data_IF_997034129512
#
_entry.id   IF_997034129512
#
_cell.length_a   1.000
_cell.length_b   1.000
_cell.length_c   1.000
_cell.angle_alpha   90.00
_cell.angle_beta   90.00
_cell.angle_gamma   90.00
#
_symmetry.space_group_name_H-M   'P 1'
#
loop_
_entity.id
_entity.type
_entity.pdbx_description
1 polymer ?
#
# COMPACT_ATOMS: atom_id res chain seq x y z
N UNK A 1 -17.06 -21.04 13.94
CA UNK A 1 -15.68 -20.40 12.68
C UNK A 1 -16.06 -21.20 11.54
N UNK A 2 -16.15 -21.15 10.63
CA UNK A 2 -16.45 -22.05 9.44
C UNK A 2 -14.75 -21.68 8.76
N UNK A 3 -14.36 -22.75 8.49
CA UNK A 3 -12.86 -22.82 8.06
C UNK A 3 -12.83 -23.39 6.70
N UNK A 4 -12.85 -21.67 5.88
CA UNK A 4 -12.39 -21.58 4.21
C UNK A 4 -10.88 -21.69 4.94
N UNK A 5 -9.71 -22.05 4.99
CA UNK A 5 -8.69 -22.60 5.20
C UNK A 5 -7.84 -22.03 3.91
N UNK A 6 -8.48 -20.48 3.39
CA UNK A 6 -8.21 -20.04 2.08
C UNK A 6 -7.28 -18.93 2.56
N UNK A 7 -5.34 -18.45 1.98
CA UNK A 7 -4.98 -17.70 2.16
C UNK A 7 -5.15 -16.76 0.69
N UNK A 8 -5.33 -15.29 0.69
CA UNK A 8 -5.21 -14.48 -0.45
C UNK A 8 -4.12 -13.97 -0.74
N UNK A 9 -3.89 -13.77 -1.83
CA UNK A 9 -3.01 -13.17 -2.63
C UNK A 9 -3.66 -12.32 -3.96
N UNK A 10 -2.24 -11.37 -4.30
CA UNK A 10 -2.89 -10.55 -5.29
C UNK A 10 -1.66 -10.66 -6.20
N UNK A 11 -1.54 -10.42 -7.28
CA UNK A 11 -0.24 -10.09 -8.62
C UNK A 11 -0.65 -8.63 -9.10
N UNK A 12 0.22 -7.63 -8.20
CA UNK A 12 0.08 -6.25 -8.05
C UNK A 12 1.84 -5.47 -8.24
N UNK A 13 2.08 -4.31 -8.81
CA UNK A 13 2.89 -3.84 -9.02
C UNK A 13 2.18 -2.39 -8.47
N UNK A 14 3.83 -1.74 -7.76
CA UNK A 14 3.84 -0.46 -7.27
C UNK A 14 4.57 0.52 -8.05
N UNK A 15 3.72 0.99 -8.15
CA UNK A 15 4.17 2.54 -9.32
C UNK A 15 4.32 4.29 -8.31
N UNK A 16 6.23 4.66 -7.83
CA UNK A 16 5.84 5.13 -6.81
C UNK A 16 6.41 6.00 -7.85
N UNK A 17 5.60 7.48 -8.32
CA UNK A 17 5.81 8.07 -8.83
C UNK A 17 6.58 9.66 -8.99
N UNK A 18 6.71 9.42 -7.31
CA UNK A 18 8.06 10.44 -6.91
C UNK A 18 8.23 9.95 -5.31
N UNK A 19 9.53 10.29 -5.26
CA UNK A 19 9.86 10.86 -3.83
C UNK A 19 10.01 12.31 -3.20
N UNK A 20 9.41 13.01 -4.29
CA UNK A 20 9.58 14.44 -3.74
C UNK A 20 8.62 15.07 -3.25
N UNK A 21 9.08 15.53 -1.92
CA UNK A 21 7.82 15.70 -0.88
C UNK A 21 7.71 17.06 0.39
N UNK A 22 6.67 17.53 0.23
CA UNK A 22 6.36 19.17 0.55
C UNK A 22 5.98 18.96 2.64
N UNK A 23 6.09 17.65 3.07
CA UNK A 23 5.64 16.87 4.01
C UNK A 23 6.70 16.84 5.09
N UNK A 24 6.45 17.07 6.27
CA UNK A 24 7.72 16.70 7.05
C UNK A 24 6.97 15.69 8.09
N UNK A 25 7.12 14.56 7.67
CA UNK A 25 6.46 13.04 8.22
C UNK A 25 7.91 12.78 8.64
N UNK A 26 8.05 12.85 10.14
CA UNK A 26 9.60 12.43 10.93
C UNK A 26 9.20 10.75 10.52
N UNK A 27 8.43 9.97 10.24
CA UNK A 27 8.69 8.45 10.64
C UNK A 27 9.37 8.25 8.76
N UNK A 28 8.67 8.92 7.90
CA UNK A 28 9.64 8.67 6.24
C UNK A 28 11.04 8.72 6.12
N UNK A 29 11.19 7.63 5.85
CA UNK A 29 12.61 6.98 4.96
C UNK A 29 12.67 7.39 3.85
N UNK A 30 11.04 7.40 2.70
CA UNK A 30 11.21 7.47 1.52
C UNK A 30 11.27 8.85 1.00
N UNK A 31 10.74 9.90 1.58
CA UNK A 31 10.56 11.39 1.38
C UNK A 31 12.58 12.16 1.21
N UNK A 32 12.01 12.51 0.17
CA UNK A 32 12.74 13.61 -0.07
C UNK A 32 12.39 15.42 -0.30
N UNK A 33 11.84 15.35 0.82
CA UNK A 33 11.49 16.84 1.56
C UNK A 33 12.78 17.09 2.52
N UNK A 34 12.10 18.39 2.99
CA UNK A 34 12.48 19.29 4.17
C UNK A 34 12.96 18.53 5.20
N UNK A 35 12.98 17.32 5.30
CA UNK A 35 13.42 16.67 6.63
C UNK A 35 13.95 15.28 5.97
N UNK A 36 14.14 15.31 4.77
CA UNK A 36 15.12 13.94 4.25
C UNK A 36 16.23 14.16 4.54
N UNK A 37 16.98 12.97 5.25
CA UNK A 37 18.35 13.00 5.59
C UNK A 37 19.37 12.20 4.22
N UNK A 38 18.48 12.37 2.70
CA UNK A 38 18.84 12.18 1.72
C UNK A 38 20.04 10.27 1.97
N UNK A 39 19.58 9.19 2.93
CA UNK A 39 20.17 8.28 3.48
C UNK A 39 20.34 7.05 2.30
N UNK A 40 18.89 7.10 1.42
CA UNK A 40 18.61 6.47 0.36
C UNK A 40 18.33 6.62 -0.85
N UNK A 41 19.03 6.63 -2.08
CA UNK A 41 18.40 7.02 -3.60
C UNK A 41 18.48 8.66 -3.78
N UNK A 42 18.23 8.96 -4.60
CA UNK A 42 17.80 10.19 -5.03
C UNK A 42 16.66 10.95 -5.37
N UNK A 43 16.72 12.50 -5.28
CA UNK A 43 15.22 12.44 -5.51
C UNK A 43 14.90 12.45 -7.10
N UNK A 44 13.71 11.63 -7.40
CA UNK A 44 12.82 11.76 -8.57
C UNK A 44 11.66 11.75 -8.72
N UNK A 45 11.29 12.13 -10.24
CA UNK A 45 10.00 12.03 -10.58
C UNK A 45 9.68 11.24 -12.07
N UNK A 46 8.32 10.40 -12.26
CA UNK A 46 8.10 9.97 -13.08
C UNK A 46 7.58 11.13 -14.25
N UNK A 47 7.63 10.57 -15.59
CA UNK A 47 6.77 11.19 -16.67
C UNK A 47 5.87 10.25 -16.57
N UNK A 48 4.83 10.98 -17.48
CA UNK A 48 3.39 10.21 -17.24
C UNK A 48 3.64 8.93 -18.22
N UNK A 49 4.29 9.06 -19.45
CA UNK A 49 4.98 8.33 -20.33
C UNK A 49 5.77 6.98 -19.43
N UNK A 50 6.31 6.89 -18.59
CA UNK A 50 7.07 6.21 -17.52
C UNK A 50 5.70 5.40 -17.00
N UNK A 51 5.26 5.96 -16.52
CA UNK A 51 4.23 5.61 -15.72
C UNK A 51 3.33 4.36 -16.27
N UNK A 52 2.64 4.98 -17.08
CA UNK A 52 2.01 4.53 -18.18
C UNK A 52 2.47 3.54 -19.09
N UNK A 53 3.99 3.34 -19.14
CA UNK A 53 4.70 2.39 -19.69
C UNK A 53 5.03 1.26 -18.51
N UNK A 54 5.23 1.23 -17.18
CA UNK A 54 4.81 0.91 -15.95
C UNK A 54 3.61 -0.26 -15.84
N UNK A 55 2.63 0.63 -16.14
CA UNK A 55 1.35 -0.22 -15.79
C UNK A 55 1.06 -0.95 -16.99
N UNK A 56 1.88 -0.80 -18.50
CA UNK A 56 1.63 -1.75 -19.47
C UNK A 56 2.37 -3.07 -19.61
N UNK A 57 3.40 -2.96 -18.73
CA UNK A 57 4.19 -3.86 -18.05
C UNK A 57 3.68 -4.92 -17.29
N UNK A 58 3.45 -4.21 -16.48
CA UNK A 58 2.52 -4.70 -15.04
C UNK A 58 1.47 -5.96 -15.64
N UNK A 59 0.44 -5.06 -16.68
CA UNK A 59 -0.22 -5.46 -17.08
C UNK A 59 0.06 -7.13 -18.35
N UNK A 60 1.28 -7.13 -18.72
CA UNK A 60 1.69 -8.12 -19.71
C UNK A 60 2.29 -9.20 -18.72
N UNK A 61 2.67 -8.93 -17.76
CA UNK A 61 2.83 -9.40 -16.80
C UNK A 61 2.09 -10.67 -15.41
N UNK A 62 0.69 -10.07 -15.88
CA UNK A 62 -0.82 -10.81 -15.50
C UNK A 62 -0.80 -10.28 -14.03
N UNK A 63 -0.36 -9.14 -13.98
CA UNK A 63 -0.72 -7.89 -12.81
C UNK A 63 -2.26 -7.59 -12.82
N UNK A 64 -3.35 -7.96 -11.86
CA UNK A 64 -4.31 -7.00 -11.89
C UNK A 64 -4.84 -6.15 -11.21
N UNK A 65 -3.48 -5.33 -10.93
CA UNK A 65 -3.71 -4.07 -10.17
C UNK A 65 -2.27 -3.48 -10.09
N UNK A 66 -2.44 -1.98 -10.21
CA UNK A 66 -1.17 -1.25 -9.54
C UNK A 66 -1.71 -0.45 -9.09
N UNK A 67 -0.81 -0.20 -8.03
CA UNK A 67 -0.84 0.61 -6.95
C UNK A 67 0.15 2.06 -6.90
N UNK A 68 -0.56 3.33 -6.73
CA UNK A 68 0.11 4.35 -7.20
C UNK A 68 0.14 5.00 -5.89
N UNK A 69 1.30 5.49 -5.68
CA UNK A 69 1.86 6.31 -4.00
C UNK A 69 3.10 6.88 -4.57
N UNK A 70 3.18 8.27 -3.77
CA UNK A 70 4.14 9.59 -4.57
C UNK A 70 4.21 10.43 -2.96
N UNK A 71 5.72 11.34 -3.14
CA UNK A 71 5.34 12.00 -2.46
C UNK A 71 4.52 13.53 -3.05
N UNK A 72 4.13 14.41 -1.99
CA UNK A 72 3.68 15.18 -2.40
C UNK A 72 4.32 16.72 -2.81
N UNK A 73 4.64 16.77 -4.17
CA UNK A 73 5.32 17.46 -4.87
C UNK A 73 5.25 18.98 -4.81
N UNK A 74 5.74 19.55 -4.92
CA UNK A 74 5.31 21.19 -4.65
C UNK A 74 4.63 21.55 -6.05
N UNK A 75 4.76 21.17 -7.38
CA UNK A 75 4.07 21.42 -8.37
C UNK A 75 3.15 21.03 -8.86
N UNK A 76 2.47 20.01 -8.37
CA UNK A 76 1.38 19.07 -8.59
C UNK A 76 -0.24 19.72 -8.05
N UNK A 77 -1.00 19.91 -8.53
CA UNK A 77 -2.32 19.94 -8.06
C UNK A 77 -3.17 18.80 -8.39
N UNK A 78 -4.52 19.08 -8.51
CA UNK A 78 -5.07 17.87 -8.37
C UNK A 78 -5.35 17.05 -9.85
N UNK A 79 -5.01 18.02 -10.51
CA UNK A 79 -5.00 17.46 -12.34
C UNK A 79 -4.03 16.86 -12.68
N UNK A 80 -3.00 16.88 -11.81
CA UNK A 80 -2.24 15.58 -12.13
C UNK A 80 -2.56 14.37 -11.99
N UNK A 81 -2.83 14.39 -10.32
CA UNK A 81 -3.33 12.72 -10.59
C UNK A 81 -4.45 12.17 -11.24
N UNK A 82 -5.36 13.05 -11.51
CA UNK A 82 -6.46 12.83 -13.27
C UNK A 82 -5.57 12.58 -14.69
N UNK A 83 -4.47 13.31 -14.64
CA UNK A 83 -3.49 12.75 -15.62
C UNK A 83 -3.19 11.33 -15.42
N UNK A 84 -2.42 10.87 -14.55
CA UNK A 84 -1.45 9.50 -13.80
C UNK A 84 -3.07 9.23 -13.64
N UNK A 85 -3.97 8.59 -13.58
CA UNK A 85 -5.24 8.16 -14.01
C UNK A 85 -5.33 7.55 -15.28
N UNK A 86 -5.99 9.04 -16.02
CA UNK A 86 -5.83 8.90 -17.35
C UNK A 86 -4.56 7.77 -18.30
N UNK A 87 -3.31 8.40 -17.86
CA UNK A 87 -2.25 7.59 -18.36
C UNK A 87 -2.15 6.44 -18.30
N UNK A 88 -2.73 6.06 -17.03
CA UNK A 88 -3.02 4.17 -16.41
C UNK A 88 -3.45 3.54 -17.29
N UNK A 89 -4.88 4.16 -17.26
CA UNK A 89 -6.49 3.39 -17.67
C UNK A 89 -5.94 3.10 -19.21
N UNK A 90 -5.55 4.36 -20.18
CA UNK A 90 -5.37 4.37 -21.98
C UNK A 90 -4.20 2.63 -21.62
N UNK A 91 -3.27 2.86 -21.07
CA UNK A 91 -1.91 1.82 -21.24
C UNK A 91 -2.46 0.43 -21.06
N UNK A 92 -3.65 0.09 -19.76
CA UNK A 92 -3.88 -1.07 -19.55
C UNK A 92 -5.25 -0.70 -18.71
N UNK A 93 -6.22 -0.83 -19.74
CA UNK A 93 -7.75 -0.39 -19.26
C UNK A 93 -8.03 -1.68 -18.29
N UNK A 94 -7.95 -2.63 -18.36
CA UNK A 94 -8.08 -3.65 -16.96
C UNK A 94 -7.63 -3.79 -16.01
N UNK A 95 -6.71 -2.98 -15.57
CA UNK A 95 -5.59 -3.23 -14.51
C UNK A 95 -6.87 -1.79 -13.77
N UNK A 96 -7.00 -2.93 -12.21
CA UNK A 96 -7.41 -1.88 -11.03
C UNK A 96 -6.27 -0.63 -10.64
N UNK A 97 -6.80 0.51 -10.88
CA UNK A 97 -5.56 1.45 -10.24
C UNK A 97 -6.28 1.79 -8.56
N UNK A 98 -5.61 1.20 -7.84
CA UNK A 98 -5.54 1.24 -6.67
C UNK A 98 -4.70 2.34 -6.33
N UNK A 99 -4.70 3.93 -5.96
CA UNK A 99 -3.92 4.85 -6.09
C UNK A 99 -4.57 6.12 -5.14
N UNK A 100 -4.06 6.85 -4.58
CA UNK A 100 -3.60 8.09 -3.84
C UNK A 100 -3.87 7.79 -2.40
N UNK A 101 -3.15 8.09 -1.66
CA UNK A 101 -3.75 8.41 0.06
C UNK A 101 -4.81 9.37 0.46
N UNK A 102 -5.38 9.70 1.10
CA UNK A 102 -6.45 10.09 1.69
C UNK A 102 -5.14 11.82 1.89
N UNK A 103 -4.22 11.56 1.87
CA UNK A 103 -3.17 13.01 1.80
C UNK A 103 -3.16 13.43 0.47
N UNK A 104 -2.77 12.84 -0.83
CA UNK A 104 -2.91 13.07 -2.23
C UNK A 104 -4.31 13.57 -2.98
N UNK A 105 -4.96 13.05 -2.43
CA UNK A 105 -6.96 13.28 -2.98
C UNK A 105 -6.98 15.01 -2.06
N UNK A 106 -6.83 15.10 -0.64
CA UNK A 106 -7.35 16.55 -0.05
C UNK A 106 -6.02 17.30 -0.29
N UNK A 107 -5.23 17.17 -0.76
CA UNK A 107 -4.35 18.27 -1.46
C UNK A 107 -4.12 18.19 -2.47
N UNK A 108 -5.11 17.52 -3.37
CA UNK A 108 -5.32 17.81 -4.78
C UNK A 108 -6.50 18.41 -5.08
N UNK A 109 -7.31 18.20 -4.04
CA UNK A 109 -8.72 19.20 -3.80
C UNK A 109 -8.46 20.22 -3.93
N UNK A 110 -7.54 20.47 -2.46
CA UNK A 110 -7.45 21.74 -1.76
C UNK A 110 -6.74 22.93 -2.94
N UNK A 111 -5.76 22.18 -3.74
CA UNK A 111 -4.88 23.18 -4.74
C UNK A 111 -5.83 23.46 -5.68
N UNK A 112 -6.67 22.70 -6.29
CA UNK A 112 -7.94 23.10 -6.87
C UNK A 112 -9.12 24.25 -6.68
N UNK A 113 -9.22 23.61 -4.91
CA UNK A 113 -10.25 24.84 -5.02
C UNK A 113 -11.75 24.09 -5.31
N UNK A 114 -11.26 22.77 -5.09
CA UNK A 114 -12.66 22.05 -6.07
C UNK A 114 -12.99 21.16 -4.33
N UNK A 115 -15.01 21.18 -4.07
CA UNK A 115 -14.92 19.91 -3.32
C UNK A 115 -14.66 18.73 -3.12
N UNK A 116 -14.08 18.34 -2.00
CA UNK A 116 -13.26 17.03 -2.40
C UNK A 116 -14.14 15.54 -3.18
N UNK A 117 -15.40 15.80 -2.54
CA UNK A 117 -16.28 14.62 -3.43
C UNK A 117 -16.41 14.57 -5.02
N UNK A 118 -16.48 16.27 -5.49
CA UNK A 118 -16.64 16.07 -6.33
C UNK A 118 -15.51 15.77 -7.40
N UNK A 119 -14.07 16.17 -6.39
CA UNK A 119 -12.94 15.72 -7.32
C UNK A 119 -12.24 14.14 -7.16
N UNK A 120 -13.30 13.50 -6.20
CA UNK A 120 -12.93 12.38 -5.89
C UNK A 120 -13.66 11.68 -7.26
N UNK A 121 -15.05 12.07 -7.80
CA UNK A 121 -15.71 12.25 -8.90
C UNK A 121 -15.03 12.03 -9.80
N UNK A 122 -13.84 13.29 -10.39
CA UNK A 122 -13.15 13.42 -11.45
C UNK A 122 -12.09 12.32 -11.30
N UNK A 123 -11.49 11.78 -10.24
CA UNK A 123 -10.95 10.79 -10.04
C UNK A 123 -11.18 9.12 -10.69
N UNK A 124 -12.35 8.85 -10.17
CA UNK A 124 -13.37 7.72 -10.48
C UNK A 124 -13.71 7.66 -11.79
N UNK A 125 -13.85 8.97 -12.49
CA UNK A 125 -14.37 9.16 -14.21
C UNK A 125 -13.06 8.82 -14.26
N UNK A 126 -11.42 9.37 -14.49
CA UNK A 126 -10.76 8.82 -14.78
C UNK A 126 -9.74 7.48 -14.94
N UNK A 127 -10.27 6.85 -14.07
CA UNK A 127 -10.11 5.22 -13.88
C UNK A 127 -10.01 4.68 -12.31
N UNK A 128 -9.80 5.73 -11.29
CA UNK A 128 -9.64 5.36 -9.84
C UNK A 128 -10.74 4.80 -9.39
N UNK A 129 -10.04 3.37 -8.87
CA UNK A 129 -11.10 2.27 -8.27
C UNK A 129 -11.41 1.85 -6.88
N UNK A 130 -10.01 2.16 -6.45
CA UNK A 130 -9.69 2.63 -4.87
C UNK A 130 -9.10 3.39 -4.43
N UNK A 131 -8.99 3.69 -2.77
CA UNK A 131 -7.85 4.39 -1.82
C UNK A 131 -7.17 3.52 -1.53
N UNK A 132 -5.53 3.57 -1.22
CA UNK A 132 -5.01 3.14 -0.04
C UNK A 132 -5.20 3.74 1.35
N UNK A 133 -5.45 3.18 2.64
CA UNK A 133 -5.53 3.74 3.91
C UNK A 133 -4.29 4.47 4.21
N UNK A 134 -3.48 4.48 3.25
CA UNK A 134 -2.23 5.00 4.18
C UNK A 134 -2.49 6.48 4.11
N UNK A 135 -1.62 7.12 4.50
CA UNK A 135 -2.05 8.34 5.37
C UNK A 135 -2.73 8.72 6.38
N UNK A 136 -3.54 7.53 6.91
CA UNK A 136 -3.60 7.57 8.42
C UNK A 136 -2.64 6.87 9.48
N UNK A 137 -1.46 6.50 9.53
CA UNK A 137 -0.32 6.06 10.41
C UNK A 137 -1.36 5.61 11.52
N UNK A 138 -1.58 6.69 12.92
CA UNK A 138 -2.22 5.80 13.89
C UNK A 138 -3.43 7.24 13.75
N UNK A 139 -4.63 7.18 13.74
CA UNK A 139 -6.10 8.01 14.32
C UNK A 139 -6.00 8.33 15.53
N UNK A 140 -4.95 8.99 15.90
CA UNK A 140 -4.32 9.95 17.10
C UNK A 140 -4.02 10.87 17.03
N UNK A 141 -4.83 12.28 17.54
CA UNK A 141 -4.08 13.45 16.93
C UNK A 141 -2.90 14.07 17.56
N UNK A 142 -3.07 13.51 19.04
CA UNK A 142 -1.84 14.01 19.99
C UNK A 142 -0.38 13.18 19.28
N UNK A 143 -0.36 11.73 18.85
CA UNK A 143 0.75 10.98 17.76
C UNK A 143 1.07 11.17 16.86
N UNK A 144 -0.13 12.36 16.15
CA UNK A 144 0.00 12.56 14.59
C UNK A 144 0.63 13.69 14.80
N UNK A 145 1.07 14.75 15.70
CA UNK A 145 1.43 16.19 15.85
C UNK A 145 2.86 15.76 15.87
N UNK A 146 3.50 14.84 16.45
CA UNK A 146 4.73 14.03 17.06
C UNK A 146 5.24 13.25 15.93
N UNK A 147 4.40 12.51 14.68
CA UNK A 147 5.19 11.75 14.04
C UNK A 147 4.64 12.34 12.50
N UNK A 148 3.66 13.26 12.64
CA UNK A 148 3.52 13.80 11.20
C UNK A 148 2.89 15.19 10.79
N UNK A 149 3.09 15.91 11.75
CA UNK A 149 2.24 17.29 12.42
C UNK A 149 1.69 18.31 11.07
N UNK A 150 1.63 18.01 9.67
CA UNK A 150 1.39 18.62 9.00
C UNK A 150 0.40 17.77 8.08
N UNK A 151 0.52 16.77 8.12
CA UNK A 151 -0.36 15.61 7.34
C UNK A 151 -2.04 16.16 8.11
N UNK A 152 -2.70 15.67 6.94
CA UNK A 152 -4.43 15.41 7.45
C UNK A 152 -4.32 15.22 8.85
N UNK A 153 -5.96 15.22 9.39
CA UNK A 153 -5.93 14.97 10.88
C UNK A 153 -6.40 13.94 10.93
N UNK A 154 -6.84 13.10 11.78
CA UNK A 154 -7.70 11.88 11.97
C UNK A 154 -9.24 12.69 11.48
N UNK A 155 -10.03 13.04 11.71
CA UNK A 155 -11.54 14.03 10.71
C UNK A 155 -11.19 14.25 9.47
N UNK A 156 -10.05 14.33 9.19
CA UNK A 156 -9.71 14.91 7.40
C UNK A 156 -9.41 13.26 6.96
N UNK A 157 -9.03 12.55 7.72
CA UNK A 157 -8.71 10.99 6.95
C UNK A 157 -9.90 9.86 6.51
N UNK A 158 -10.72 10.53 7.88
CA UNK A 158 -12.29 9.53 8.15
C UNK A 158 -13.03 10.24 6.64
N UNK A 159 -13.24 11.38 6.56
CA UNK A 159 -13.84 12.39 5.90
C UNK A 159 -13.40 12.12 4.15
N UNK A 160 -12.12 11.70 3.80
CA UNK A 160 -11.51 11.50 2.46
C UNK A 160 -11.76 10.13 2.45
N UNK A 161 -12.04 9.09 3.31
CA UNK A 161 -12.44 7.83 3.16
C UNK A 161 -14.28 7.86 2.89
N UNK A 162 -14.81 8.53 4.01
CA UNK A 162 -15.98 8.70 3.29
C UNK A 162 -17.10 9.07 2.31
N UNK A 163 -15.97 10.20 1.98
CA UNK A 163 -16.08 10.87 0.28
C UNK A 163 -15.72 10.19 -0.85
N UNK A 164 -14.98 9.37 -0.42
CA UNK A 164 -14.69 8.11 -1.65
C UNK A 164 -15.55 7.08 -1.75
N UNK A 165 -16.17 6.17 -0.46
CA UNK A 165 -17.26 5.61 -0.28
C UNK A 165 -18.10 5.84 -1.16
N UNK A 166 -18.46 7.53 -0.89
CA UNK A 166 -19.79 8.24 -1.24
C UNK A 166 -19.84 7.90 -2.66
N UNK A 167 -19.05 8.06 -3.80
CA UNK A 167 -18.62 8.33 -5.06
C UNK A 167 -18.05 6.81 -5.60
N UNK A 168 -17.85 5.77 -4.63
CA UNK A 168 -18.25 4.40 -5.16
C UNK A 168 -16.88 3.61 -4.91
N UNK A 169 -16.08 4.79 -4.67
CA UNK A 169 -14.82 3.78 -4.62
C UNK A 169 -14.57 3.03 -3.65
N UNK A 170 -13.70 2.34 -3.51
CA UNK A 170 -13.54 1.51 -2.36
C UNK A 170 -12.25 1.65 -1.66
N UNK A 171 -11.90 1.42 0.08
CA UNK A 171 -10.55 1.31 0.54
C UNK A 171 -10.24 0.41 1.26
N UNK A 172 -9.17 0.63 1.86
CA UNK A 172 -8.17 -0.05 2.82
C UNK A 172 -7.92 0.47 4.15
N UNK A 173 -7.91 0.04 5.28
CA UNK A 173 -7.85 0.36 6.42
C UNK A 173 -5.98 0.44 6.74
N UNK A 174 -5.25 0.99 7.10
CA UNK A 174 -3.88 1.39 7.41
C UNK A 174 -3.25 1.29 8.91
N UNK A 175 -2.78 0.45 9.84
CA UNK A 175 -2.32 1.65 10.48
C UNK A 175 -1.01 0.82 10.90
N UNK A 176 -0.11 2.04 11.00
CA UNK A 176 1.46 1.96 11.32
C UNK A 176 1.41 2.40 12.64
N UNK A 177 2.42 1.19 13.31
CA UNK A 177 2.63 0.79 14.76
C UNK A 177 3.86 0.71 15.32
N UNK A 178 4.29 1.20 16.59
CA UNK A 178 5.76 0.84 16.94
C UNK A 178 6.68 2.56 17.08
N UNK A 179 6.05 3.37 16.80
CA UNK A 179 6.59 4.44 16.92
C UNK A 179 6.72 5.03 18.45
N UNK A 180 5.87 6.12 18.49
CA UNK A 180 5.43 6.75 20.31
C UNK A 180 4.09 6.56 21.00
N UNK A 181 3.22 5.79 19.69
CA UNK A 181 1.52 5.65 20.15
C UNK A 181 1.86 4.68 21.28
N UNK A 182 0.34 4.56 22.32
CA UNK A 182 0.36 3.47 22.98
C UNK A 182 -0.61 2.70 22.37
N UNK A 183 -0.86 1.08 23.08
CA UNK A 183 -1.91 0.29 22.75
C UNK A 183 -3.10 1.50 23.08
N UNK A 184 -3.36 2.18 23.72
CA UNK A 184 -5.11 2.63 23.78
C UNK A 184 -4.82 3.53 22.42
N UNK A 185 -4.20 4.31 21.79
CA UNK A 185 -3.75 4.88 20.23
C UNK A 185 -4.34 3.70 19.29
N UNK A 186 -4.28 2.68 19.46
CA UNK A 186 -4.42 1.38 18.34
C UNK A 186 -5.99 0.98 18.52
N UNK A 187 -6.15 0.81 19.86
CA UNK A 187 -7.44 0.83 19.78
C UNK A 187 -8.51 1.78 19.61
N UNK A 188 -8.24 3.01 19.61
CA UNK A 188 -8.66 4.22 19.13
C UNK A 188 -9.02 4.16 17.72
N UNK A 189 -7.81 3.95 16.79
CA UNK A 189 -8.25 3.77 15.42
C UNK A 189 -8.42 2.61 15.35
N UNK A 190 -8.50 1.31 15.61
CA UNK A 190 -9.37 0.57 15.37
C UNK A 190 -10.95 0.86 15.49
N UNK A 191 -11.41 1.45 16.58
CA UNK A 191 -12.75 1.56 16.69
C UNK A 191 -13.18 2.70 16.10
N UNK A 192 -12.67 3.88 15.57
CA UNK A 192 -12.88 4.78 14.71
C UNK A 192 -12.93 4.48 13.38
N UNK A 193 -11.95 3.53 12.77
CA UNK A 193 -12.24 2.76 11.23
C UNK A 193 -13.38 2.19 11.62
N UNK A 194 -13.65 1.05 12.50
CA UNK A 194 -14.74 0.26 12.62
C UNK A 194 -15.84 1.01 12.24
N UNK A 195 -16.23 2.58 12.83
CA UNK A 195 -17.52 2.88 13.04
C UNK A 195 -17.61 3.83 11.91
N UNK A 196 -16.58 4.34 10.76
CA UNK A 196 -16.73 4.23 9.42
C UNK A 196 -17.41 3.24 8.52
N UNK A 197 -16.28 1.64 8.98
CA UNK A 197 -16.96 0.67 8.08
C UNK A 197 -18.44 0.49 8.41
N UNK A 198 -19.33 0.60 9.67
CA UNK A 198 -20.27 1.02 9.73
C UNK A 198 -21.20 1.44 8.95
N UNK A 199 -20.76 2.94 9.06
CA UNK A 199 -21.72 3.70 8.23
C UNK A 199 -21.42 3.80 6.66
N UNK A 200 -20.23 3.34 6.36
CA UNK A 200 -20.19 3.21 4.84
C UNK A 200 -20.37 1.99 3.45
N UNK A 201 -19.45 0.81 4.47
CA UNK A 201 -19.39 -0.33 4.04
C UNK A 201 -17.83 -0.29 2.79
N UNK A 202 -17.25 0.73 2.81
CA UNK A 202 -16.40 0.40 2.02
C UNK A 202 -15.03 0.40 2.01
N UNK A 203 -14.39 -0.14 3.21
CA UNK A 203 -12.98 -0.92 3.40
C UNK A 203 -13.41 -2.23 3.09
N UNK A 204 -12.68 -2.83 2.61
CA UNK A 204 -11.92 -4.30 1.95
C UNK A 204 -11.27 -4.90 3.14
N UNK A 205 -10.41 -4.28 3.68
CA UNK A 205 -9.46 -5.21 4.72
C UNK A 205 -8.60 -4.03 5.38
N UNK A 206 -8.15 -4.45 6.40
CA UNK A 206 -7.31 -4.16 7.40
C UNK A 206 -5.87 -4.73 7.12
N UNK A 207 -4.73 -3.59 7.07
CA UNK A 207 -3.16 -3.83 7.13
C UNK A 207 -2.90 -2.91 7.75
N UNK A 208 -1.73 -3.73 8.81
CA UNK A 208 -0.93 -3.60 10.14
C UNK A 208 0.34 -3.42 9.42
N UNK A 209 0.95 -2.67 9.39
CA UNK A 209 1.93 -1.67 9.16
C UNK A 209 3.12 -1.72 9.86
N UNK A 210 3.92 -2.74 10.27
CA UNK A 210 4.86 -2.44 12.09
C UNK A 210 6.15 -1.05 11.18
N UNK A 211 6.80 -0.74 12.11
CA UNK A 211 7.50 0.70 11.92
C UNK A 211 8.67 0.28 11.75
N UNK A 212 9.39 0.51 10.35
CA UNK A 212 10.34 0.74 9.99
C UNK A 212 11.42 1.41 10.25
N UNK A 213 12.27 1.79 11.01
CA UNK A 213 12.91 2.41 11.72
C UNK A 213 14.61 3.18 10.96
N UNK A 214 14.69 2.53 10.43
CA UNK A 214 16.44 2.06 10.03
C UNK A 214 17.11 3.72 9.22
N UNK A 215 16.09 4.41 8.42
CA UNK A 215 16.19 6.02 7.72
C UNK A 215 14.93 6.44 8.05
N UNK A 216 13.91 6.27 9.52
CA UNK A 216 13.03 7.29 9.88
C UNK A 216 14.04 8.57 11.07
N UNK A 217 13.79 9.76 10.58
CA UNK A 217 14.64 10.74 10.97
C UNK A 217 14.16 10.88 12.59
N UNK A 218 12.81 10.60 13.02
CA UNK A 218 12.59 10.30 14.54
C UNK A 218 13.60 9.17 15.27
N UNK A 219 13.39 8.23 14.49
CA UNK A 219 14.21 7.25 15.20
C UNK A 219 15.73 7.87 15.33
N UNK A 220 16.45 7.82 14.32
CA UNK A 220 17.91 8.44 14.01
C UNK A 220 17.88 9.61 15.22
N UNK A 221 17.05 10.47 15.87
CA UNK A 221 17.08 11.46 16.35
C UNK A 221 16.36 11.32 17.53
N UNK A 222 16.72 9.65 18.33
CA UNK A 222 16.22 9.09 19.85
C UNK A 222 15.18 9.74 19.90
N UNK A 223 13.81 10.06 19.01
CA UNK A 223 12.04 10.39 19.52
C UNK A 223 11.57 8.87 19.36
N UNK A 224 11.83 8.16 19.25
CA UNK A 224 10.72 6.94 19.00
C UNK A 224 11.44 5.65 19.25
N UNK A 225 10.53 4.32 19.92
CA UNK A 225 10.86 3.49 19.74
C UNK A 225 11.90 2.48 18.37
N UNK A 226 12.64 1.74 18.33
CA UNK A 226 13.23 0.89 17.17
C UNK A 226 11.76 0.04 16.16
N UNK A 227 10.87 0.17 16.65
CA UNK A 227 9.47 -0.26 15.62
C UNK A 227 8.71 -1.03 17.08
N UNK A 228 7.79 -2.06 16.90
CA UNK A 228 7.52 -2.95 17.62
C UNK A 228 8.04 -4.44 17.95
N UNK A 229 7.90 -4.90 18.87
CA UNK A 229 8.23 -6.18 19.09
C UNK A 229 7.62 -7.25 18.59
N UNK A 230 7.72 -8.33 17.84
CA UNK A 230 6.59 -9.36 17.09
C UNK A 230 5.94 -9.74 18.15
N UNK A 231 5.52 -9.59 19.09
CA UNK A 231 4.33 -9.97 20.24
C UNK A 231 3.45 -8.92 19.92
N UNK A 232 3.81 -7.62 19.78
CA UNK A 232 3.18 -6.38 19.29
C UNK A 232 1.92 -6.48 18.11
N UNK A 233 3.18 -6.91 17.04
CA UNK A 233 2.69 -7.55 15.51
C UNK A 233 1.45 -8.50 15.95
N UNK A 234 1.80 -9.57 16.69
CA UNK A 234 1.03 -10.42 16.47
C UNK A 234 -0.73 -10.07 17.40
N UNK A 235 -0.58 -9.58 18.85
CA UNK A 235 -1.39 -8.56 19.17
C UNK A 235 -2.03 -7.81 18.19
N UNK A 236 -1.57 -7.04 17.38
CA UNK A 236 -2.63 -5.60 16.53
C UNK A 236 -3.01 -6.98 15.65
N UNK A 237 -2.72 -7.55 14.83
CA UNK A 237 -3.53 -8.37 14.01
C UNK A 237 -4.65 -9.30 14.64
N UNK A 238 -4.23 -9.96 15.57
CA UNK A 238 -4.87 -10.74 16.27
C UNK A 238 -6.70 -9.69 16.92
N UNK A 239 -5.99 -8.37 17.82
CA UNK A 239 -7.43 -7.96 18.25
C UNK A 239 -7.79 -7.25 16.88
N UNK A 240 -7.22 -6.77 15.44
CA UNK A 240 -7.98 -5.96 14.74
C UNK A 240 -8.86 -7.03 14.10
N UNK A 241 -8.88 -8.51 13.80
CA UNK A 241 -9.33 -9.46 13.34
C UNK A 241 -10.64 -9.47 14.62
N UNK A 242 -10.74 -9.44 15.95
CA UNK A 242 -11.58 -9.35 16.72
C UNK A 242 -12.53 -8.21 16.53
N UNK A 243 -11.89 -6.97 16.19
CA UNK A 243 -12.59 -5.74 16.54
C UNK A 243 -13.39 -5.55 14.96
N UNK A 244 -12.79 -6.44 14.27
CA UNK A 244 -13.40 -5.83 12.57
C UNK A 244 -14.40 -7.44 12.42
N UNK A 245 -14.98 -8.02 13.49
CA UNK A 245 -15.52 -9.37 13.19
C UNK A 245 -16.94 -8.60 12.42
N UNK A 246 -17.36 -9.57 11.37
CA UNK A 246 -18.55 -8.96 10.45
C UNK A 246 -18.18 -7.87 10.23
N UNK A 247 -17.78 -6.65 9.63
CA UNK A 247 -17.63 -6.15 9.17
C UNK A 247 -16.52 -5.81 8.05
N UNK A 248 -14.74 -6.03 8.63
CA UNK A 248 -13.92 -6.49 7.30
C UNK A 248 -13.30 -7.70 7.57
N UNK A 249 -13.75 -8.31 6.52
CA UNK A 249 -13.72 -9.78 6.09
C UNK A 249 -11.96 -10.19 6.19
N UNK A 250 -11.29 -8.93 5.73
CA UNK A 250 -9.48 -9.63 5.85
C UNK A 250 -8.95 -8.99 6.65
N UNK A 251 -8.13 -9.37 6.79
CA UNK A 251 -6.48 -8.82 7.78
C UNK A 251 -5.44 -9.10 6.54
N UNK A 252 -4.57 -8.09 6.14
CA UNK A 252 -2.83 -8.56 5.53
C UNK A 252 -1.90 -8.38 6.75
N UNK A 253 -0.94 -9.41 6.33
CA UNK A 253 0.08 -9.19 6.59
C UNK A 253 0.95 -8.69 5.44
N UNK A 254 1.98 -7.40 5.90
CA UNK A 254 3.21 -6.92 5.13
C UNK A 254 3.96 -7.91 5.42
N UNK A 255 4.43 -8.76 4.19
CA UNK A 255 5.68 -9.35 4.36
C UNK A 255 6.64 -8.52 4.03
N UNK A 256 6.41 -7.38 3.50
CA UNK A 256 7.94 -6.11 3.29
C UNK A 256 8.52 -5.99 4.69
N UNK A 257 7.51 -5.94 5.90
CA UNK A 257 8.42 -5.41 6.94
C UNK A 257 8.31 -6.41 7.79
N UNK A 258 8.01 -7.46 7.87
CA UNK A 258 8.10 -8.60 8.90
C UNK A 258 9.15 -10.07 8.16
N UNK A 259 8.83 -10.17 7.04
CA UNK A 259 9.00 -11.49 6.28
C UNK A 259 8.33 -12.66 6.13
N UNK A 260 8.61 -13.40 5.44
CA UNK A 260 7.93 -14.53 5.30
C UNK A 260 7.85 -15.25 6.36
N UNK A 261 8.44 -15.80 7.42
CA UNK A 261 8.29 -16.28 8.57
C UNK A 261 7.74 -15.77 9.33
N UNK A 262 7.61 -14.37 9.85
CA UNK A 262 6.76 -13.24 10.45
C UNK A 262 5.08 -13.76 9.90
N UNK A 263 5.31 -13.60 8.74
CA UNK A 263 3.70 -13.90 8.06
C UNK A 263 3.30 -15.61 8.47
N UNK A 264 4.11 -16.38 8.25
CA UNK A 264 3.81 -17.74 8.39
C UNK A 264 2.94 -17.53 10.15
N UNK A 265 3.51 -17.35 11.23
CA UNK A 265 3.06 -17.32 12.58
C UNK A 265 1.47 -16.20 12.12
N UNK A 266 1.25 -15.31 11.96
CA UNK A 266 0.38 -14.28 11.97
C UNK A 266 -0.70 -14.76 11.02
N UNK A 267 -0.62 -16.10 10.47
CA UNK A 267 -1.96 -16.57 9.56
C UNK A 267 -2.28 -17.93 11.01
N UNK A 268 -1.78 -17.84 11.87
CA UNK A 268 -2.27 -18.19 12.94
C UNK A 268 -2.63 -17.24 13.80
N UNK A 269 -2.61 -15.84 14.10
CA UNK A 269 -3.43 -14.88 14.37
C UNK A 269 -4.21 -14.30 13.94
N UNK A 270 -5.33 -14.81 12.74
CA UNK A 270 -6.02 -14.67 12.39
C UNK A 270 -5.93 -13.45 10.69
N UNK A 271 -4.82 -13.29 10.16
CA UNK A 271 -4.10 -12.84 9.00
C UNK A 271 -5.05 -14.27 7.88
N UNK A 272 -5.74 -13.75 7.04
CA UNK A 272 -5.52 -14.26 5.58
C UNK A 272 -5.53 -13.92 4.29
N UNK A 273 -4.61 -12.53 4.49
CA UNK A 273 -4.35 -12.08 3.04
C UNK A 273 -2.81 -12.19 3.21
N UNK A 274 -2.21 -11.94 2.36
CA UNK A 274 -0.64 -12.27 2.27
C UNK A 274 -0.08 -10.25 1.51
N UNK A 275 -0.79 -10.00 0.51
CA UNK A 275 -0.81 -8.78 0.48
C UNK A 275 -0.32 -8.37 -0.98
N UNK A 276 -0.15 -9.49 -1.93
CA UNK A 276 0.29 -9.54 -2.90
C UNK A 276 1.95 -9.69 -3.28
N UNK A 277 2.03 -9.83 -4.98
CA UNK A 277 3.64 -9.48 -4.84
C UNK A 277 4.72 -8.55 -4.82
N UNK A 278 3.57 -7.22 -4.75
CA UNK A 278 4.09 -6.14 -4.69
C UNK A 278 5.40 -6.06 -5.21
N UNK A 279 5.25 -6.18 -6.75
CA UNK A 279 6.72 -5.94 -7.86
C UNK A 279 6.97 -4.29 -7.53
N UNK A 280 8.25 -3.89 -7.41
CA UNK A 280 8.95 -2.80 -7.29
C UNK A 280 8.94 -2.17 -5.60
N UNK A 281 8.44 -2.48 -5.01
CA UNK A 281 8.10 -1.93 -3.25
C UNK A 281 9.52 -1.19 -2.45
N UNK A 282 9.34 0.06 -3.27
CA UNK A 282 10.54 0.78 -3.16
C UNK A 282 10.46 1.63 -1.43
N UNK A 283 9.51 1.61 -1.14
CA UNK A 283 9.03 2.90 0.22
C UNK A 283 9.46 1.78 1.44
N UNK A 284 9.24 0.87 1.46
CA UNK A 284 9.87 0.26 3.23
C UNK A 284 11.23 -0.48 2.85
N UNK A 285 11.59 -0.30 1.27
CA UNK A 285 12.82 -0.17 1.40
C UNK A 285 13.36 0.89 1.27
N UNK A 286 13.57 2.41 1.19
CA UNK A 286 13.60 3.15 1.18
C UNK A 286 13.59 3.22 2.98
N UNK A 287 12.79 2.92 3.34
CA UNK A 287 12.86 2.89 5.04
C UNK A 287 13.46 1.94 5.76
N UNK A 288 14.56 1.23 4.93
CA UNK A 288 15.55 0.20 5.49
C UNK A 288 15.07 -1.21 5.53
N UNK A 289 13.71 -2.02 5.12
CA UNK A 289 13.07 -3.29 5.37
C UNK A 289 14.47 -3.38 4.45
N UNK A 290 14.26 -4.95 5.10
CA UNK A 290 15.71 -6.37 4.28
C UNK A 290 14.84 -7.48 3.45
N UNK A 291 13.71 -6.83 3.66
CA UNK A 291 12.69 -8.18 2.89
C UNK A 291 12.82 -8.67 1.76
N UNK A 292 12.96 -8.04 0.51
CA UNK A 292 12.85 -7.57 -0.96
C UNK A 292 12.03 -6.77 -1.24
N UNK A 293 11.75 -6.53 -2.59
CA UNK A 293 11.20 -5.67 -3.26
C UNK A 293 9.91 -6.22 -4.03
N UNK A 294 9.78 -7.83 -3.58
CA UNK A 294 8.98 -8.48 -4.55
C UNK A 294 9.13 -9.66 -3.92
N UNK A 295 7.94 -10.57 -3.98
CA UNK A 295 8.07 -12.32 -3.22
C UNK A 295 7.39 -13.06 -5.10
N UNK A 296 7.56 -14.06 -5.55
CA UNK A 296 7.20 -14.51 -6.48
C UNK A 296 5.50 -14.95 -5.87
N UNK A 297 5.01 -15.43 -6.79
CA UNK A 297 3.98 -16.35 -6.52
C UNK A 297 3.99 -17.99 -6.10
N UNK A 298 5.41 -18.38 -6.71
CA UNK A 298 6.11 -19.77 -6.15
C UNK A 298 6.13 -19.84 -4.49
N UNK A 299 6.85 -18.61 -4.07
CA UNK A 299 7.17 -18.39 -2.93
C UNK A 299 5.63 -18.21 -2.10
N UNK A 300 5.21 -17.53 -2.15
CA UNK A 300 3.48 -17.50 -1.77
C UNK A 300 2.65 -19.11 -1.36
N UNK A 301 3.23 -19.51 -2.72
CA UNK A 301 2.40 -20.72 -2.18
C UNK A 301 3.14 -22.03 -1.48
N UNK A 302 4.59 -21.79 -1.65
CA UNK A 302 5.46 -22.69 -0.31
C UNK A 302 5.25 -22.46 0.82
N UNK A 303 4.84 -20.77 1.29
CA UNK A 303 4.42 -20.34 2.33
C UNK A 303 2.79 -20.51 2.65
N UNK A 304 1.89 -20.81 1.93
CA UNK A 304 0.53 -21.15 2.14
C UNK A 304 0.63 -23.20 2.63
N UNK A 305 1.41 -23.67 1.57
CA UNK A 305 1.47 -24.97 1.66
C UNK A 305 2.14 -25.36 3.07
N UNK A 306 3.19 -25.02 3.80
CA UNK A 306 3.77 -24.98 5.09
C UNK A 306 2.85 -24.95 6.04
N UNK A 307 2.06 -23.67 5.92
CA UNK A 307 0.94 -22.95 6.75
C UNK A 307 -0.43 -24.28 6.75
N UNK A 308 -0.51 -25.57 5.57
CA UNK A 308 -1.60 -26.03 5.29
C UNK A 308 -2.70 -25.47 5.43
N UNK A 309 -2.69 -24.32 4.34
CA UNK A 309 -3.43 -23.92 3.83
C UNK A 309 -3.93 -23.61 2.16
N UNK A 310 -5.06 -23.19 1.53
CA UNK A 310 -4.68 -23.09 -0.10
C UNK A 310 -4.43 -21.88 0.00
N UNK A 311 -3.67 -21.26 -0.92
CA UNK A 311 -3.80 -20.16 -1.87
C UNK A 311 -4.81 -19.62 -3.04
N UNK A 312 -5.24 -18.60 -3.02
CA UNK A 312 -6.15 -18.10 -3.63
C UNK A 312 -5.71 -17.19 -4.25
N UNK A 313 -5.68 -16.81 -5.57
CA UNK A 313 -5.50 -15.93 -5.89
C UNK A 313 -7.10 -14.71 -5.85
N UNK A 314 -6.45 -13.65 -5.76
CA UNK A 314 -7.70 -12.68 -5.70
C UNK A 314 -7.65 -11.07 -6.81
N UNK A 315 -8.60 -10.40 -7.26
CA UNK A 315 -8.58 -9.18 -7.49
C UNK A 315 -8.62 -8.12 -6.08
N UNK A 316 -8.12 -6.89 -6.17
CA UNK A 316 -8.35 -5.89 -4.99
C UNK A 316 -9.14 -5.75 -4.74
N UNK A 317 -10.54 -6.00 -4.89
CA UNK A 317 -11.46 -6.22 -4.18
C UNK A 317 -12.34 -7.54 -3.53
N UNK A 318 -11.20 -8.34 -3.93
CA UNK A 318 -11.45 -9.88 -3.19
C UNK A 318 -12.25 -10.46 -4.06
N UNK A 319 -12.29 -10.01 -5.11
CA UNK A 319 -13.03 -11.25 -6.29
C UNK A 319 -12.37 -12.23 -6.51
N UNK A 320 -12.81 -12.97 -7.56
CA UNK A 320 -11.93 -13.87 -8.40
C UNK A 320 -11.81 -13.06 -9.61
N UNK A 321 -10.30 -13.43 -10.17
CA UNK A 321 -9.52 -12.98 -11.73
C UNK A 321 -10.72 -13.78 -12.62
N UNK A 322 -11.01 -12.78 -13.60
CA UNK A 322 -11.40 -13.57 -14.49
C UNK A 322 -10.49 -14.54 -15.30
N UNK A 323 -11.32 -15.81 -15.32
CA UNK A 323 -10.46 -16.93 -16.21
C UNK A 323 -10.14 -16.16 -17.21
N UNK A 324 -8.79 -16.23 -17.42
CA UNK A 324 -8.16 -15.78 -18.72
C UNK A 324 -6.84 -14.79 -18.44
N UNK A 325 -7.08 -14.01 -17.62
CA UNK A 325 -5.59 -13.91 -16.96
C UNK A 325 -4.43 -14.34 -16.89
N UNK A 326 -3.27 -14.52 -17.81
CA UNK A 326 -2.38 -15.31 -18.27
C UNK A 326 -1.62 -15.82 -16.41
N UNK A 327 -2.00 -17.58 -15.96
CA UNK A 327 -0.95 -17.69 -15.17
C UNK A 327 0.49 -17.07 -15.42
N UNK A 328 0.87 -16.68 -14.02
CA UNK A 328 2.63 -16.15 -14.95
C UNK A 328 3.10 -17.31 -15.47
N UNK A 329 3.94 -17.62 -16.62
CA UNK A 329 4.30 -18.35 -16.97
C UNK A 329 5.89 -18.73 -15.74
N UNK A 330 6.10 -19.97 -15.79
CA UNK A 330 7.48 -19.92 -14.89
C UNK A 330 8.72 -19.00 -15.95
N UNK A 331 8.95 -18.04 -15.44
CA UNK A 331 10.21 -17.94 -16.02
C UNK A 331 11.12 -18.68 -15.39
N UNK A 332 11.73 -19.72 -15.88
CA UNK A 332 12.83 -19.76 -15.90
C UNK A 332 14.24 -19.40 -15.83
N UNK A 333 15.18 -19.35 -14.99
CA UNK A 333 16.02 -18.34 -14.74
C UNK A 333 16.82 -18.39 -15.80
N UNK A 334 17.24 -16.92 -16.72
CA UNK A 334 17.92 -16.18 -16.97
C UNK A 334 18.57 -15.28 -15.86
N UNK A 335 19.89 -15.20 -16.16
CA UNK A 335 20.83 -14.83 -15.24
C UNK A 335 20.71 -13.35 -16.05
N UNK A 336 19.96 -12.50 -14.96
CA UNK A 336 20.14 -10.98 -15.56
C UNK A 336 20.68 -10.05 -15.11
N UNK A 337 22.01 -8.96 -15.77
CA UNK A 337 22.52 -8.39 -15.73
C UNK A 337 21.94 -6.66 -14.87
N UNK A 338 22.37 -6.76 -13.77
CA UNK A 338 21.67 -5.20 -12.78
C UNK A 338 22.58 -3.89 -13.53
N UNK A 339 22.30 -3.25 -14.43
CA UNK A 339 22.77 -1.75 -14.61
C UNK A 339 21.56 -1.11 -13.93
N UNK A 340 22.32 0.03 -13.32
CA UNK A 340 21.22 1.20 -12.78
C UNK A 340 20.31 0.94 -12.06
N UNK A 341 19.75 0.12 -11.21
CA UNK A 341 18.51 -0.71 -10.79
C UNK A 341 17.33 -0.86 -11.30
N UNK A 342 18.04 -0.64 -12.43
CA UNK A 342 16.79 -2.14 -13.32
C UNK A 342 16.78 -3.42 -14.10
N UNK A 343 16.07 -3.87 -13.59
CA UNK A 343 15.82 -5.73 -13.83
C UNK A 343 15.46 -5.26 -15.25
N UNK A 344 16.63 -5.34 -16.47
CA UNK A 344 15.98 -5.51 -17.69
C UNK A 344 16.04 -7.29 -18.65
N UNK A 345 14.89 -7.74 -18.60
CA UNK A 345 14.59 -9.11 -19.13
C UNK A 345 15.34 -9.41 -20.52
N UNK A 346 16.03 -9.67 -20.96
CA UNK A 346 17.04 -10.12 -22.64
C UNK A 346 16.16 -11.09 -22.92
N UNK A 347 15.27 -10.68 -23.95
CA UNK A 347 14.48 -12.38 -24.05
C UNK A 347 15.37 -12.87 -25.48
N UNK A 348 16.10 -13.78 -25.66
CA UNK A 348 16.59 -14.70 -26.29
C UNK A 348 15.78 -14.85 -27.34
N UNK A 349 15.38 -14.58 -29.22
CA UNK A 349 15.28 -14.58 -29.41
C UNK A 349 15.60 -16.35 -30.19
N UNK A 350 15.20 -17.27 -30.48
CA UNK A 350 15.61 -18.01 -31.22
C UNK A 350 15.12 -17.95 -33.23
N UNK A 351 16.14 -17.76 -33.56
CA UNK A 351 15.73 -18.29 -34.81
C UNK A 351 16.16 -19.92 -35.11
N UNK A 352 15.54 -20.50 -35.96
CA UNK A 352 15.50 -21.48 -36.75
C UNK A 352 14.57 -21.45 -37.32
#
# INVERSE_FOLDING_TARGET
>A
VGSEMCIRDSFNRNINYTNVCTFKCRFCGFSKGPLSLNLRGKPYLLTLEDIAARAAEAHAMGATEVCLQGGIHPDFDGDYYVDVCQAVHEAAPDLHIHGFTALEVTEGARRLGEPLERYLRRLYDAGLRSLPGTAAEILDDDVRAVICPDKVTSEEWLEAHRAAHRVGLRSNVTMMFGTVESPRSWIRHLLVTRDLQRETGGFTEFVGLPFVHMAAPLYLQRQCRRGPTFREVVLVHAVARIAYRGLIDHVQASWVKIGLDGVAQLLRAGVDDLGGTLVDENISRAAGAEHGTMVTPRDLQQLADSSQRTLVQRTTLYGRPESGSAQPGVVTGGAGAVVDGTVVVVGTGSTA
#
